data_IF_790649873006
#
_entry.id   IF_790649873006
#
_cell.length_a   1.000
_cell.length_b   1.000
_cell.length_c   1.000
_cell.angle_alpha   90.00
_cell.angle_beta   90.00
_cell.angle_gamma   90.00
#
_symmetry.space_group_name_H-M   'P 1'
#
loop_
_entity.id
_entity.type
_entity.pdbx_description
1 polymer ?
#
# COMPACT_ATOMS: atom_id res chain seq x y z
N UNK A 1 -22.11 34.16 51.36
CA UNK A 1 -20.96 33.72 51.06
C UNK A 1 -21.28 32.89 50.26
N UNK A 2 -19.81 33.24 48.68
CA UNK A 2 -20.51 32.77 47.33
C UNK A 2 -19.88 31.18 46.86
N UNK A 3 -20.62 30.88 46.40
CA UNK A 3 -20.81 29.32 45.99
C UNK A 3 -19.91 28.84 45.26
N UNK A 4 -19.09 28.20 45.30
CA UNK A 4 -17.99 27.83 44.57
C UNK A 4 -18.43 26.54 43.58
N UNK A 5 -18.60 27.15 42.80
CA UNK A 5 -19.56 26.48 41.37
C UNK A 5 -17.97 25.74 41.06
N UNK A 6 -17.72 24.14 41.30
CA UNK A 6 -16.70 23.41 40.64
C UNK A 6 -17.35 22.96 38.98
N UNK A 7 -16.57 23.60 38.16
CA UNK A 7 -16.76 23.62 36.46
C UNK A 7 -15.08 22.75 36.50
N UNK A 8 -15.51 21.63 36.61
CA UNK A 8 -14.67 20.42 36.08
C UNK A 8 -14.47 20.57 34.69
N UNK A 9 -13.76 21.38 34.16
CA UNK A 9 -13.55 21.28 32.45
C UNK A 9 -13.61 19.94 31.83
N UNK A 10 -13.95 19.21 31.62
CA UNK A 10 -13.97 18.26 30.92
C UNK A 10 -12.75 18.49 29.47
N UNK A 11 -11.27 18.14 29.88
CA UNK A 11 -11.12 18.26 28.53
C UNK A 11 -11.17 16.54 27.01
N UNK A 12 -11.46 17.22 26.61
CA UNK A 12 -12.14 16.00 25.83
C UNK A 12 -10.96 16.34 24.63
N UNK A 13 -10.18 14.63 24.59
CA UNK A 13 -8.95 14.70 23.28
C UNK A 13 -9.90 14.43 21.92
N UNK A 14 -10.00 15.40 21.22
CA UNK A 14 -10.08 14.99 19.73
C UNK A 14 -9.13 14.37 19.30
N UNK A 15 -9.28 13.04 19.29
CA UNK A 15 -8.75 12.33 18.51
C UNK A 15 -9.24 12.43 16.71
N UNK A 16 -8.49 13.07 15.96
CA UNK A 16 -8.66 13.39 14.78
C UNK A 16 -8.32 12.16 14.08
N UNK A 17 -9.44 11.23 13.61
CA UNK A 17 -9.22 9.94 12.53
C UNK A 17 -8.40 10.20 11.28
N UNK A 18 -7.08 10.47 11.07
CA UNK A 18 -6.57 10.06 9.65
C UNK A 18 -7.74 9.66 9.05
N UNK A 19 -8.12 10.19 8.02
CA UNK A 19 -9.09 9.43 6.72
C UNK A 19 -8.17 8.28 6.38
N UNK A 20 -7.92 7.43 6.15
CA UNK A 20 -6.68 7.21 5.28
C UNK A 20 -7.20 7.22 3.68
N UNK A 21 -5.87 7.45 2.79
CA UNK A 21 -5.73 7.86 1.69
C UNK A 21 -7.08 6.73 0.50
N UNK A 22 -7.26 5.64 1.40
CA UNK A 22 -7.92 4.81 0.26
C UNK A 22 -9.79 5.70 0.33
N UNK A 23 -10.16 5.67 1.55
CA UNK A 23 -11.57 6.33 2.06
C UNK A 23 -11.44 7.51 1.12
N UNK A 24 -10.88 8.64 1.55
CA UNK A 24 -10.53 10.00 0.50
C UNK A 24 -10.92 10.26 -1.06
N UNK A 25 -10.02 8.90 -1.40
CA UNK A 25 -10.15 8.78 -2.89
C UNK A 25 -11.04 7.62 -3.19
N UNK A 26 -12.26 6.73 -2.53
CA UNK A 26 -12.95 6.48 -2.67
C UNK A 26 -14.12 7.08 -2.80
N UNK A 27 -14.38 8.04 -2.02
CA UNK A 27 -15.85 8.95 -1.74
C UNK A 27 -15.80 9.78 -3.42
N UNK A 28 -14.19 10.25 -3.17
CA UNK A 28 -13.81 10.69 -4.59
C UNK A 28 -14.02 10.14 -6.01
N UNK A 29 -14.09 8.44 -6.10
CA UNK A 29 -14.31 7.47 -6.74
C UNK A 29 -13.99 7.84 -7.72
N UNK A 30 -12.26 8.18 -6.94
CA UNK A 30 -10.81 7.19 -7.48
C UNK A 30 -10.57 6.29 -7.86
N UNK A 31 -10.73 5.07 -8.30
CA UNK A 31 -10.46 4.00 -7.92
C UNK A 31 -9.01 3.52 -8.76
N UNK A 32 -8.82 4.25 -10.15
CA UNK A 32 -7.90 4.49 -10.75
C UNK A 32 -5.98 4.98 -9.43
N UNK A 33 -6.53 5.85 -8.70
CA UNK A 33 -5.45 6.48 -7.89
C UNK A 33 -5.66 5.08 -6.95
N UNK A 34 -6.32 4.32 -6.23
CA UNK A 34 -6.58 3.21 -5.21
C UNK A 34 -5.82 2.37 -5.58
N UNK A 35 -5.93 1.70 -6.90
CA UNK A 35 -5.04 0.90 -7.87
C UNK A 35 -3.61 1.12 -8.18
N UNK A 36 -3.35 2.32 -8.66
CA UNK A 36 -1.93 2.63 -8.58
C UNK A 36 -1.52 2.56 -7.33
N UNK A 37 -1.59 3.03 -6.07
CA UNK A 37 -1.11 3.08 -4.83
C UNK A 37 -0.86 1.50 -4.50
N UNK A 38 -1.56 0.73 -4.78
CA UNK A 38 -1.48 -0.80 -4.48
C UNK A 38 -0.25 -1.42 -5.07
N UNK A 39 -0.28 -1.25 -6.27
CA UNK A 39 0.45 -1.50 -7.29
C UNK A 39 2.32 -1.06 -7.24
N UNK A 40 2.67 0.30 -6.56
CA UNK A 40 3.82 0.83 -6.85
C UNK A 40 4.14 0.52 -5.66
N UNK A 41 3.33 0.11 -4.50
CA UNK A 41 3.68 -0.47 -2.95
C UNK A 41 4.11 -2.30 -3.46
N UNK A 42 3.49 -3.03 -4.37
CA UNK A 42 3.65 -4.05 -4.90
C UNK A 42 3.08 -4.93 -4.33
N UNK A 43 1.66 -4.31 -3.54
CA UNK A 43 0.69 -5.02 -2.81
C UNK A 43 0.13 -6.02 -3.85
N UNK A 44 -0.38 -7.45 -3.28
CA UNK A 44 -1.30 -7.97 -4.11
C UNK A 44 -2.21 -7.52 -3.90
N UNK A 45 -3.10 -7.48 -5.25
CA UNK A 45 -4.03 -6.84 -5.87
C UNK A 45 -5.88 -7.67 -5.22
N UNK A 46 -6.07 -6.37 -4.77
CA UNK A 46 -7.53 -6.87 -3.53
C UNK A 46 -8.72 -7.29 -4.63
N UNK A 47 -9.13 -8.24 -4.04
CA UNK A 47 -10.62 -8.17 -4.46
C UNK A 47 -11.76 -7.63 -4.83
N UNK A 48 -12.50 -7.78 -5.70
CA UNK A 48 -13.45 -6.97 -5.78
C UNK A 48 -14.53 -6.67 -4.52
N UNK A 49 -14.50 -7.70 -3.58
CA UNK A 49 -15.35 -7.45 -2.33
C UNK A 49 -14.24 -6.83 -1.59
N UNK A 50 -13.21 -6.61 -1.09
CA UNK A 50 -12.41 -5.69 -0.27
C UNK A 50 -12.54 -4.28 -0.90
N UNK A 51 -12.46 -3.95 -1.70
CA UNK A 51 -12.12 -2.44 -3.01
C UNK A 51 -14.36 -2.32 -1.99
N UNK A 52 -14.87 -3.27 -2.46
CA UNK A 52 -16.53 -2.86 -2.22
C UNK A 52 -16.94 -2.56 -0.05
N UNK A 53 -15.98 -2.69 0.33
CA UNK A 53 -16.07 -2.20 1.91
C UNK A 53 -15.33 -0.75 1.53
N UNK A 54 -14.90 0.47 0.38
CA UNK A 54 -15.02 1.54 0.67
C UNK A 54 -15.53 2.52 0.13
N UNK A 55 -16.64 1.56 -1.08
CA UNK A 55 -18.00 2.61 -1.77
C UNK A 55 -18.12 1.81 -2.77
N UNK A 56 -19.38 1.86 -3.85
CA UNK A 56 -18.99 1.23 -5.03
C UNK A 56 -18.34 1.33 -5.70
N UNK A 57 -17.07 -0.18 -5.80
CA UNK A 57 -16.15 -0.28 -6.66
C UNK A 57 -16.12 -0.13 -8.12
N UNK A 58 -15.27 0.81 -8.79
CA UNK A 58 -14.66 0.32 -9.84
C UNK A 58 -13.91 -0.73 -10.13
N UNK A 59 -13.95 -1.73 -10.48
CA UNK A 59 -12.83 -2.88 -10.67
C UNK A 59 -11.76 -2.18 -12.08
N UNK A 60 -12.35 -1.88 -13.30
CA UNK A 60 -11.58 -1.55 -14.30
C UNK A 60 -10.90 -0.69 -14.15
N UNK A 61 -11.53 0.74 -13.23
CA UNK A 61 -10.46 1.33 -13.34
C UNK A 61 -9.12 1.49 -12.11
N UNK A 62 -9.56 0.43 -11.38
CA UNK A 62 -8.67 -0.29 -9.87
C UNK A 62 -7.71 -0.60 -11.11
N UNK A 63 -8.26 -1.76 -11.98
CA UNK A 63 -7.52 -2.60 -12.16
C UNK A 63 -6.35 -1.97 -13.45
N UNK A 64 -6.85 -1.00 -14.10
CA UNK A 64 -5.72 -0.13 -14.67
C UNK A 64 -5.18 0.71 -13.72
N UNK A 65 -5.02 1.52 -12.53
CA UNK A 65 -4.09 1.81 -11.64
C UNK A 65 -3.20 0.99 -11.35
N UNK A 66 -3.52 0.01 -11.15
CA UNK A 66 -2.87 -1.53 -9.98
C UNK A 66 -1.68 -1.47 -11.29
N UNK A 67 -2.24 -2.10 -12.48
CA UNK A 67 -0.98 -2.36 -13.87
C UNK A 67 -0.22 -1.70 -13.88
N UNK A 68 -0.60 -0.30 -14.30
CA UNK A 68 0.42 1.09 -13.97
C UNK A 68 1.44 0.79 -13.12
N UNK A 69 0.94 1.21 -11.38
CA UNK A 69 2.13 1.00 -10.24
C UNK A 69 2.75 -0.29 -10.39
N UNK A 70 2.33 -1.57 -10.70
CA UNK A 70 2.72 -2.61 -10.76
C UNK A 70 4.20 -2.73 -11.83
N UNK A 71 3.92 -2.27 -12.73
CA UNK A 71 4.91 -2.00 -14.11
C UNK A 71 5.95 -0.72 -13.34
N UNK A 72 6.01 0.11 -13.24
CA UNK A 72 6.65 0.54 -11.58
C UNK A 72 7.42 0.11 -10.59
N UNK A 73 6.96 -0.72 -10.03
CA UNK A 73 7.48 -1.51 -8.56
C UNK A 73 8.03 -2.70 -9.44
N UNK A 74 7.86 -2.97 -10.79
CA UNK A 74 8.57 -4.52 -11.32
C UNK A 74 9.99 -3.97 -12.04
N UNK A 75 10.40 -2.85 -11.72
CA UNK A 75 11.70 -2.38 -12.34
C UNK A 75 12.73 -3.52 -11.61
N UNK A 76 13.59 -3.95 -12.47
CA UNK A 76 14.48 -4.81 -12.27
C UNK A 76 16.01 -4.05 -11.81
N UNK A 77 15.86 -3.11 -11.81
CA UNK A 77 17.03 -2.19 -11.48
C UNK A 77 17.12 -1.40 -10.21
N UNK A 78 15.72 -1.78 -9.47
CA UNK A 78 15.95 -1.52 -7.76
C UNK A 78 15.42 -3.07 -7.43
N UNK A 79 15.35 -4.12 -7.81
CA UNK A 79 14.93 -5.26 -6.94
C UNK A 79 15.98 -6.29 -5.99
N UNK A 80 17.32 -5.72 -6.55
CA UNK A 80 18.24 -6.15 -5.69
C UNK A 80 18.09 -5.57 -4.20
N UNK A 81 18.08 -4.37 -4.37
CA UNK A 81 18.45 -3.16 -2.98
C UNK A 81 16.95 -3.64 -1.83
N UNK A 82 15.72 -3.70 -2.73
CA UNK A 82 14.78 -4.58 -1.94
C UNK A 82 15.10 -5.97 -1.36
N UNK A 83 15.50 -7.04 -2.07
CA UNK A 83 16.22 -7.90 -1.77
C UNK A 83 16.97 -7.58 -0.11
N UNK A 84 18.12 -6.94 -0.01
CA UNK A 84 18.84 -6.26 0.55
C UNK A 84 18.39 -6.13 2.04
N UNK A 85 17.10 -5.23 1.46
CA UNK A 85 16.38 -4.36 2.64
C UNK A 85 15.32 -5.55 3.10
N UNK A 86 15.04 -6.66 3.04
CA UNK A 86 14.19 -7.97 3.70
C UNK A 86 13.34 -7.45 3.13
N UNK A 87 12.54 -6.78 1.96
CA UNK A 87 11.12 -6.57 1.89
C UNK A 87 10.95 -7.83 0.84
N UNK A 88 9.97 -8.46 1.40
CA UNK A 88 8.87 -9.81 1.11
C UNK A 88 8.69 -9.50 -0.33
N UNK A 89 8.95 -10.35 -1.48
CA UNK A 89 8.61 -9.91 -2.63
C UNK A 89 7.33 -11.89 -2.54
N UNK A 90 6.16 -11.17 -3.07
CA UNK A 90 4.68 -11.80 -2.91
C UNK A 90 4.41 -12.31 -4.56
N UNK A 91 5.36 -11.90 -5.17
CA UNK A 91 5.40 -12.64 -6.75
C UNK A 91 4.43 -11.81 -7.74
N UNK A 92 4.14 -10.54 -7.41
CA UNK A 92 3.26 -9.40 -8.26
C UNK A 92 3.57 -9.13 -9.59
N UNK A 93 5.33 -9.00 -9.47
CA UNK A 93 5.55 -9.18 -11.35
C UNK A 93 5.32 -10.15 -12.16
N UNK A 94 4.65 -11.11 -11.57
CA UNK A 94 4.27 -12.45 -12.54
C UNK A 94 3.25 -11.80 -14.00
N UNK A 95 3.89 -12.29 -15.35
CA UNK A 95 3.23 -12.28 -16.45
C UNK A 95 4.03 -10.78 -16.75
N UNK A 96 4.68 -9.68 -16.27
CA UNK A 96 5.05 -9.22 -16.43
C UNK A 96 6.22 -9.05 -17.41
N UNK A 97 6.62 -8.51 -18.66
CA UNK A 97 8.00 -8.24 -19.61
C UNK A 97 9.00 -8.74 -18.50
N UNK A 98 9.05 -8.25 -17.37
CA UNK A 98 10.79 -8.37 -16.53
C UNK A 98 10.45 -9.12 -15.12
N UNK A 99 9.59 -9.82 -15.02
CA UNK A 99 9.43 -10.97 -14.10
C UNK A 99 10.18 -11.69 -13.48
N UNK A 100 10.90 -12.15 -14.70
CA UNK A 100 12.37 -13.03 -14.29
C UNK A 100 13.21 -12.40 -14.18
N UNK A 101 13.87 -11.18 -14.69
CA UNK A 101 15.14 -10.34 -14.20
C UNK A 101 14.90 -9.93 -12.73
N UNK A 102 13.38 -9.58 -12.54
CA UNK A 102 13.29 -8.91 -11.29
C UNK A 102 13.28 -9.61 -10.06
N UNK A 103 12.67 -10.89 -10.32
CA UNK A 103 12.95 -12.11 -9.56
C UNK A 103 14.24 -12.41 -8.85
N UNK A 104 15.20 -12.36 -9.88
CA UNK A 104 16.81 -13.09 -9.68
C UNK A 104 17.33 -11.93 -8.92
N UNK A 105 17.21 -10.59 -9.25
CA UNK A 105 17.64 -9.80 -9.04
C UNK A 105 17.13 -9.56 -6.92
N UNK A 106 16.24 -9.63 -6.94
CA UNK A 106 15.44 -9.27 -5.49
C UNK A 106 16.04 -11.01 -4.63
N UNK A 107 16.18 -11.93 -5.73
CA UNK A 107 16.22 -13.42 -4.96
C UNK A 107 18.08 -12.94 -4.23
N UNK A 108 18.82 -12.61 -5.16
CA UNK A 108 20.11 -11.94 -5.18
C UNK A 108 20.27 -10.90 -4.15
N UNK A 109 19.72 -10.51 -3.92
CA UNK A 109 20.00 -9.34 -2.47
C UNK A 109 19.01 -9.61 -1.36
N UNK A 110 17.94 -10.85 -1.09
CA UNK A 110 17.42 -11.56 -0.04
C UNK A 110 18.47 -12.79 0.45
N UNK A 111 19.50 -13.47 -0.58
CA UNK A 111 20.22 -14.40 -0.22
C UNK A 111 21.37 -13.66 0.54
N UNK A 112 21.86 -12.31 0.27
CA UNK A 112 23.19 -11.90 0.58
C UNK A 112 22.79 -11.04 2.21
N UNK A 113 21.46 -10.55 2.62
CA UNK A 113 20.97 -10.04 3.66
C UNK A 113 20.54 -11.23 4.52
N UNK A 114 20.02 -12.57 4.24
CA UNK A 114 19.69 -13.07 5.65
C UNK A 114 20.89 -14.28 5.53
N UNK A 115 22.27 -14.10 4.67
CA UNK A 115 23.77 -14.73 5.26
C UNK A 115 24.35 -13.76 6.36
N UNK A 116 23.85 -12.19 5.46
CA UNK A 116 24.75 -11.27 6.90
C UNK A 116 24.35 -11.44 8.04
N UNK A 117 23.49 -12.21 8.77
CA UNK A 117 22.95 -12.21 10.19
C UNK A 117 22.53 -11.14 10.88
N UNK A 118 21.86 -9.87 10.08
CA UNK A 118 20.85 -9.40 11.53
C UNK A 118 19.88 -10.56 11.88
#
# INVERSE_FOLDING_TARGET
MKGFKLVLLSVIPFLFACATGDEALAEKGDWEGIGYADGVKGRTQRSYSTLNELGSANMGAYEKGYSKGVAEFCNPNFAYQMGLSGVYYEGVCSGTKDAQKFRMEWQRGWNESSQSGY
#
